data_IF_109438130505
#
_entry.id   IF_109438130505
#
_cell.length_a   1.000
_cell.length_b   1.000
_cell.length_c   1.000
_cell.angle_alpha   90.00
_cell.angle_beta   90.00
_cell.angle_gamma   90.00
#
_symmetry.space_group_name_H-M   'P 1'
#
loop_
_entity.id
_entity.type
_entity.pdbx_description
1 polymer ?
#
# COMPACT_ATOMS: atom_id res chain seq x y z
N UNK A 1 -30.74 -21.53 -12.06
CA UNK A 1 -30.72 -20.00 -10.93
C UNK A 1 -31.22 -18.93 -11.65
N UNK A 2 -31.96 -17.88 -11.05
CA UNK A 2 -32.50 -17.06 -12.64
C UNK A 2 -31.49 -16.22 -11.95
N UNK A 3 -31.83 -15.15 -12.98
CA UNK A 3 -30.75 -14.44 -13.73
C UNK A 3 -30.61 -13.43 -12.77
N UNK A 4 -29.17 -12.95 -12.12
CA UNK A 4 -29.11 -11.67 -11.10
C UNK A 4 -28.30 -10.54 -11.89
N UNK A 5 -28.31 -9.50 -11.23
CA UNK A 5 -27.34 -8.22 -10.99
C UNK A 5 -26.25 -8.28 -10.09
N UNK A 6 -25.15 -8.00 -10.98
CA UNK A 6 -23.66 -8.22 -9.95
C UNK A 6 -23.68 -6.81 -9.11
N UNK A 7 -22.61 -7.19 -8.18
CA UNK A 7 -22.40 -5.90 -7.68
C UNK A 7 -21.02 -5.10 -8.67
N UNK A 8 -20.92 -3.73 -8.18
CA UNK A 8 -20.29 -3.05 -9.07
C UNK A 8 -20.40 -2.48 -10.19
N UNK A 9 -20.28 -2.91 -11.10
CA UNK A 9 -20.92 -2.63 -13.05
C UNK A 9 -21.77 -3.05 -13.45
N UNK A 10 -22.67 -3.49 -12.19
CA UNK A 10 -24.29 -4.09 -12.44
C UNK A 10 -24.17 -5.28 -14.24
N UNK A 11 -23.43 -5.86 -14.02
CA UNK A 11 -23.59 -6.97 -15.57
C UNK A 11 -24.22 -8.05 -14.53
N UNK A 12 -25.30 -8.69 -15.69
CA UNK A 12 -26.36 -9.85 -15.17
C UNK A 12 -25.32 -10.80 -15.18
N UNK A 13 -25.95 -12.03 -14.83
CA UNK A 13 -25.30 -13.65 -14.70
C UNK A 13 -26.09 -14.32 -13.40
N UNK A 14 -25.64 -15.60 -13.21
CA UNK A 14 -26.42 -16.55 -12.60
C UNK A 14 -27.78 -16.96 -13.88
N UNK A 15 -27.22 -17.21 -15.24
CA UNK A 15 -28.35 -17.41 -16.35
C UNK A 15 -28.39 -19.66 -15.72
N UNK A 16 -29.69 -19.92 -15.96
CA UNK A 16 -29.63 -21.41 -15.95
C UNK A 16 -28.65 -21.81 -16.88
N UNK A 17 -28.01 -23.20 -15.94
CA UNK A 17 -27.18 -23.86 -17.31
C UNK A 17 -27.37 -24.20 -18.16
N UNK A 18 -26.58 -24.11 -19.48
CA UNK A 18 -26.75 -24.10 -20.53
C UNK A 18 -25.78 -25.74 -20.69
N UNK A 19 -25.66 -25.96 -21.64
CA UNK A 19 -24.41 -26.50 -22.03
C UNK A 19 -23.08 -26.89 -21.17
N UNK A 20 -22.74 -28.13 -20.50
CA UNK A 20 -21.80 -28.49 -19.36
C UNK A 20 -21.67 -27.55 -18.58
N UNK A 21 -22.84 -27.18 -17.87
CA UNK A 21 -22.93 -26.29 -16.84
C UNK A 21 -22.00 -24.80 -16.65
N UNK A 22 -21.56 -24.18 -18.12
CA UNK A 22 -20.83 -23.18 -18.38
C UNK A 22 -21.61 -22.07 -17.48
N UNK A 23 -22.56 -22.08 -16.89
CA UNK A 23 -23.59 -21.09 -16.24
C UNK A 23 -22.86 -20.58 -14.82
N UNK A 24 -22.39 -21.85 -14.44
CA UNK A 24 -21.77 -21.32 -12.86
C UNK A 24 -20.76 -20.57 -12.94
N UNK A 25 -19.11 -21.16 -13.48
CA UNK A 25 -18.23 -20.87 -13.95
C UNK A 25 -18.08 -19.24 -14.24
N UNK A 26 -18.17 -18.94 -15.57
CA UNK A 26 -19.15 -18.12 -15.91
C UNK A 26 -19.82 -17.03 -14.71
N UNK A 27 -20.73 -17.20 -14.26
CA UNK A 27 -21.08 -15.96 -13.60
C UNK A 27 -20.16 -15.87 -12.56
N UNK A 28 -19.48 -16.35 -12.16
CA UNK A 28 -18.28 -16.53 -10.80
C UNK A 28 -17.33 -15.30 -11.04
N UNK A 29 -16.90 -15.71 -12.54
CA UNK A 29 -15.86 -14.76 -13.49
C UNK A 29 -16.32 -13.63 -13.95
N UNK A 30 -17.71 -13.74 -14.03
CA UNK A 30 -18.41 -12.26 -14.47
C UNK A 30 -18.41 -11.28 -13.04
N UNK A 31 -18.54 -12.36 -11.62
CA UNK A 31 -18.77 -11.27 -10.66
C UNK A 31 -17.53 -10.93 -10.25
N UNK A 32 -16.10 -11.16 -10.57
CA UNK A 32 -15.18 -10.82 -10.20
C UNK A 32 -14.77 -10.33 -11.16
N UNK A 33 -15.02 -10.02 -12.22
CA UNK A 33 -15.32 -8.61 -13.33
C UNK A 33 -15.88 -7.54 -12.98
N UNK A 34 -16.99 -7.40 -12.49
CA UNK A 34 -18.01 -6.57 -12.07
C UNK A 34 -17.77 -6.17 -10.66
N UNK A 35 -16.48 -6.59 -10.08
CA UNK A 35 -16.07 -6.15 -8.86
C UNK A 35 -14.95 -5.11 -9.00
N UNK A 36 -14.25 -5.84 -9.80
CA UNK A 36 -13.01 -5.41 -10.25
C UNK A 36 -12.83 -4.49 -10.75
N UNK A 37 -13.12 -3.85 -12.42
CA UNK A 37 -13.33 -3.35 -13.41
C UNK A 37 -13.32 -1.26 -12.24
N UNK A 38 -14.14 -1.36 -11.45
CA UNK A 38 -14.24 -0.12 -10.91
C UNK A 38 -14.15 -0.02 -9.21
N UNK A 39 -13.26 -1.15 -8.02
CA UNK A 39 -13.21 -1.76 -7.01
C UNK A 39 -13.82 -0.70 -5.96
N UNK A 40 -14.55 -0.51 -5.60
CA UNK A 40 -15.07 0.50 -4.32
C UNK A 40 -14.78 -0.54 -2.63
N UNK A 41 -14.36 -0.24 -1.88
CA UNK A 41 -14.79 -0.74 -0.12
C UNK A 41 -14.98 0.14 0.60
N UNK A 42 -16.03 -0.07 1.29
CA UNK A 42 -17.16 0.95 2.16
C UNK A 42 -15.43 1.46 3.04
N UNK A 43 -14.56 0.02 3.88
CA UNK A 43 -13.58 0.36 4.67
C UNK A 43 -12.91 -0.86 4.64
N UNK A 44 -11.94 -0.47 5.17
CA UNK A 44 -10.93 -1.72 5.15
C UNK A 44 -10.20 -2.10 6.73
N UNK A 45 -11.14 -1.22 7.93
CA UNK A 45 -10.59 -1.22 9.24
C UNK A 45 -11.84 -1.28 10.23
N UNK A 46 -13.02 -1.33 9.64
CA UNK A 46 -14.36 -1.77 10.12
C UNK A 46 -14.61 -3.30 9.90
N UNK A 47 -14.78 -4.03 11.31
CA UNK A 47 -15.03 -5.72 10.94
C UNK A 47 -16.01 -5.73 10.07
N UNK A 48 -16.05 -7.16 9.11
CA UNK A 48 -17.31 -7.58 8.65
C UNK A 48 -18.15 -7.79 9.50
N UNK A 49 -19.79 -7.00 9.03
CA UNK A 49 -20.72 -6.81 10.26
C UNK A 49 -21.88 -8.64 9.73
N UNK A 50 -22.53 -9.07 10.74
CA UNK A 50 -23.03 -10.49 10.26
C UNK A 50 -23.60 -10.19 9.34
N UNK A 51 -24.01 -9.41 9.02
CA UNK A 51 -25.10 -9.34 8.17
C UNK A 51 -24.90 -8.00 6.87
N UNK A 52 -24.87 -8.08 5.48
CA UNK A 52 -24.51 -7.27 4.81
C UNK A 52 -25.52 -6.68 3.92
N UNK A 53 -25.82 -5.46 3.20
CA UNK A 53 -26.19 -5.31 1.86
C UNK A 53 -26.05 -6.27 1.01
N UNK A 54 -27.02 -6.47 -0.26
CA UNK A 54 -26.52 -6.32 -1.52
C UNK A 54 -25.62 -5.62 -2.28
N UNK A 55 -24.65 -6.08 -2.82
CA UNK A 55 -23.26 -5.35 -3.51
C UNK A 55 -22.03 -4.53 -2.23
N UNK A 56 -22.31 -4.67 -1.22
CA UNK A 56 -21.83 -4.16 0.08
C UNK A 56 -20.18 -5.03 -0.57
N UNK A 57 -19.01 -3.86 -0.25
CA UNK A 57 -17.90 -4.30 -0.42
C UNK A 57 -17.06 -4.04 0.94
N UNK A 58 -16.34 -4.77 1.65
CA UNK A 58 -15.39 -4.31 2.29
C UNK A 58 -14.15 -5.08 2.07
N UNK A 59 -12.70 -4.00 2.33
CA UNK A 59 -11.61 -4.62 2.81
C UNK A 59 -11.57 -5.55 4.09
N UNK A 60 -11.25 -6.87 4.11
CA UNK A 60 -10.94 -7.72 5.78
C UNK A 60 -9.72 -6.89 6.03
N UNK A 61 -10.35 -6.43 7.90
CA UNK A 61 -9.27 -5.75 8.54
C UNK A 61 -7.84 -6.71 8.41
N UNK A 62 -6.95 -6.12 8.25
CA UNK A 62 -5.38 -6.53 8.24
C UNK A 62 -5.23 -7.53 9.33
N UNK A 63 -5.85 -7.38 10.84
CA UNK A 63 -5.55 -8.37 11.74
C UNK A 63 -6.65 -8.82 12.13
N UNK A 64 -7.90 -9.34 10.73
CA UNK A 64 -8.45 -10.51 11.04
C UNK A 64 -8.24 -11.59 11.02
N UNK A 65 -8.30 -12.51 11.98
CA UNK A 65 -8.21 -14.02 11.92
C UNK A 65 -7.92 -14.80 10.63
N UNK A 66 -8.75 -14.74 9.83
CA UNK A 66 -9.26 -15.47 8.92
C UNK A 66 -9.26 -14.40 7.35
N UNK A 67 -8.87 -14.68 6.36
CA UNK A 67 -9.08 -13.73 5.10
C UNK A 67 -8.74 -12.34 4.97
N UNK A 68 -7.52 -12.34 6.31
CA UNK A 68 -7.03 -10.83 6.01
C UNK A 68 -6.80 -10.19 4.75
N UNK A 69 -7.23 -8.86 4.61
CA UNK A 69 -6.75 -8.14 3.41
C UNK A 69 -7.37 -8.44 2.01
N UNK A 70 -8.27 -9.35 1.96
CA UNK A 70 -9.19 -9.82 1.25
C UNK A 70 -10.29 -9.13 0.90
N UNK A 71 -10.77 -8.99 -0.46
CA UNK A 71 -12.06 -8.10 -0.61
C UNK A 71 -13.16 -9.10 -0.32
N UNK A 72 -14.16 -8.47 0.83
CA UNK A 72 -15.28 -9.59 0.88
C UNK A 72 -16.77 -8.46 0.60
N UNK A 73 -16.70 -9.15 -0.25
CA UNK A 73 -18.44 -8.97 -1.16
C UNK A 73 -19.33 -9.74 -0.50
N UNK A 74 -20.72 -9.07 -0.61
CA UNK A 74 -22.12 -9.47 0.16
C UNK A 74 -22.82 -9.45 -0.78
N UNK A 75 -22.43 -11.17 -1.23
CA UNK A 75 -23.31 -11.72 -2.08
C UNK A 75 -24.39 -12.63 -1.49
N UNK A 76 -25.58 -12.81 -1.71
CA UNK A 76 -26.32 -13.05 -0.95
C UNK A 76 -26.96 -14.36 -2.24
N UNK A 77 -25.90 -15.24 -1.44
CA UNK A 77 -26.61 -16.67 -2.07
C UNK A 77 -27.93 -17.30 -1.45
N UNK A 78 -28.62 -18.21 -1.80
CA UNK A 78 -30.17 -18.29 -1.54
C UNK A 78 -29.75 -19.18 -0.05
N UNK A 79 -30.40 -18.86 0.85
CA UNK A 79 -30.43 -19.26 2.50
C UNK A 79 -29.36 -18.94 3.20
N UNK A 80 -28.28 -18.50 3.25
CA UNK A 80 -27.21 -18.30 4.03
C UNK A 80 -26.76 -16.68 3.56
N UNK A 81 -26.45 -16.01 5.31
CA UNK A 81 -25.26 -14.76 4.77
C UNK A 81 -24.15 -15.31 4.12
N UNK A 82 -24.10 -14.69 3.21
CA UNK A 82 -22.50 -15.39 2.47
C UNK A 82 -21.76 -13.89 2.13
N UNK A 83 -20.76 -13.71 2.88
CA UNK A 83 -19.37 -13.23 2.26
C UNK A 83 -18.56 -14.21 1.28
N UNK A 84 -18.44 -13.24 0.16
CA UNK A 84 -17.50 -13.75 -0.89
C UNK A 84 -16.17 -13.14 -0.97
N UNK A 85 -15.36 -13.83 -0.54
CA UNK A 85 -13.99 -13.35 -0.75
C UNK A 85 -12.96 -13.78 -1.94
N UNK A 86 -12.61 -12.64 -1.94
CA UNK A 86 -11.55 -12.19 -2.97
C UNK A 86 -9.87 -11.65 -2.82
N UNK A 87 -8.89 -12.54 -2.48
CA UNK A 87 -7.72 -12.77 -2.43
C UNK A 87 -7.28 -11.69 -3.41
N UNK A 88 -6.76 -10.62 -2.44
CA UNK A 88 -5.92 -10.02 -3.58
C UNK A 88 -4.31 -10.34 -4.11
N UNK A 89 -4.20 -9.27 -5.59
CA UNK A 89 -2.91 -9.85 -6.11
C UNK A 89 -1.86 -8.52 -5.93
N UNK A 90 -0.87 -8.72 -6.07
CA UNK A 90 0.21 -7.65 -5.99
C UNK A 90 -0.21 -6.04 -7.23
N UNK A 91 -0.05 -5.27 -6.68
CA UNK A 91 -0.41 -3.85 -7.70
C UNK A 91 -1.72 -3.62 -7.84
N UNK A 92 -2.66 -4.67 -7.40
CA UNK A 92 -4.27 -4.18 -7.40
C UNK A 92 -4.46 -2.75 -6.66
N UNK A 93 -5.49 -1.81 -7.38
CA UNK A 93 -6.10 -0.73 -6.94
C UNK A 93 -7.16 -0.29 -6.44
N UNK A 94 -8.02 0.09 -5.46
CA UNK A 94 -9.02 0.01 -4.91
C UNK A 94 -9.33 1.57 -4.02
N UNK A 95 -10.52 2.33 -4.38
CA UNK A 95 -10.73 2.91 -3.68
C UNK A 95 -11.48 2.87 -2.13
N UNK A 96 -11.40 3.05 -1.22
CA UNK A 96 -11.53 3.01 0.05
C UNK A 96 -12.67 4.76 0.67
N UNK A 97 -14.17 4.47 1.32
CA UNK A 97 -14.84 5.25 1.05
C UNK A 97 -14.78 6.39 2.38
N UNK A 98 -14.82 5.61 3.03
CA UNK A 98 -14.50 6.10 4.57
C UNK A 98 -13.01 6.93 4.86
N UNK A 99 -11.88 6.78 4.12
CA UNK A 99 -11.01 7.22 4.01
C UNK A 99 -10.39 8.26 2.84
N UNK A 100 -11.32 8.35 1.83
CA UNK A 100 -11.94 8.99 0.48
C UNK A 100 -10.60 8.80 -0.32
N UNK A 101 -9.75 7.62 -0.32
CA UNK A 101 -8.30 7.35 -0.71
C UNK A 101 -8.59 5.80 -1.50
N UNK A 102 -7.53 5.80 -2.83
CA UNK A 102 -7.12 5.07 -3.34
C UNK A 102 -6.04 4.23 -2.37
N UNK A 103 -5.93 2.46 -2.11
CA UNK A 103 -5.35 1.53 -1.56
C UNK A 103 -5.00 1.19 -2.68
N UNK A 104 -3.29 0.43 -2.93
CA UNK A 104 -2.49 -0.50 -3.64
C UNK A 104 -2.35 -1.55 -2.83
N UNK A 105 -2.44 -2.87 -2.95
CA UNK A 105 -1.85 -3.97 -2.48
C UNK A 105 -0.75 -4.09 -2.69
N UNK A 106 0.38 -3.98 -1.77
CA UNK A 106 1.78 -4.38 -1.99
C UNK A 106 2.02 -5.28 -0.72
N UNK A 107 3.23 -5.90 -0.65
CA UNK A 107 4.40 -6.70 0.30
C UNK A 107 3.08 -7.50 1.19
N UNK A 108 1.57 -8.01 0.77
CA UNK A 108 0.48 -8.77 1.66
C UNK A 108 -0.14 -7.71 2.25
N UNK A 109 -0.40 -6.51 2.16
CA UNK A 109 -0.65 -5.16 2.65
C UNK A 109 -1.39 -4.02 2.09
N UNK A 110 -2.61 -3.42 2.49
CA UNK A 110 -3.23 -2.41 1.84
C UNK A 110 -2.36 -1.39 1.88
N UNK A 111 -1.73 -0.57 0.88
CA UNK A 111 -0.67 0.79 1.36
C UNK A 111 -1.71 2.14 1.01
N UNK A 112 -1.42 3.26 1.35
CA UNK A 112 -1.75 4.47 0.44
C UNK A 112 -1.52 4.67 -0.64
N UNK A 113 -2.09 5.03 -2.08
CA UNK A 113 -1.23 5.54 -2.93
C UNK A 113 -1.37 6.99 -2.75
N UNK A 114 0.15 7.63 -2.90
CA UNK A 114 0.39 9.24 -3.07
C UNK A 114 -0.30 10.04 -3.84
N UNK A 115 -0.72 11.41 -3.13
CA UNK A 115 -1.53 11.67 -4.33
C UNK A 115 -0.29 13.64 -4.20
N UNK A 116 -0.51 14.04 -5.68
CA UNK A 116 0.01 15.32 -6.13
C UNK A 116 -0.30 16.01 -4.91
N UNK A 117 0.35 16.99 -3.90
CA UNK A 117 -0.18 18.09 -3.72
C UNK A 117 -0.56 17.55 -1.82
N UNK A 118 -0.48 16.28 -1.14
CA UNK A 118 -0.03 15.77 0.19
C UNK A 118 0.86 14.56 -0.08
N UNK A 119 1.59 15.04 0.72
CA UNK A 119 2.65 14.35 1.38
C UNK A 119 2.73 13.73 2.79
N UNK A 120 2.64 12.07 2.53
CA UNK A 120 2.58 11.20 3.36
C UNK A 120 3.83 11.18 4.74
N UNK A 121 3.20 11.41 5.70
CA UNK A 121 3.97 11.62 6.74
C UNK A 121 4.04 9.81 7.79
N UNK A 122 5.41 9.24 7.30
CA UNK A 122 5.32 7.97 8.57
C UNK A 122 6.44 8.04 9.38
N UNK A 123 5.78 7.60 10.24
CA UNK A 123 6.66 7.67 12.06
C UNK A 123 7.67 6.26 11.93
N UNK A 124 8.60 6.50 12.07
CA UNK A 124 9.92 5.32 12.61
C UNK A 124 10.24 5.25 13.78
N UNK A 125 10.02 4.56 14.63
CA UNK A 125 10.67 4.25 15.99
C UNK A 125 11.82 2.32 16.42
N UNK A 126 11.92 2.25 15.18
CA UNK A 126 12.97 1.17 14.99
C UNK A 126 13.82 1.44 14.65
N UNK A 127 14.99 0.39 15.40
CA UNK A 127 16.55 1.08 14.90
C UNK A 127 17.48 0.76 13.41
N UNK A 128 16.44 0.22 12.86
CA UNK A 128 16.80 -0.18 11.53
C UNK A 128 15.39 -0.56 10.38
N UNK A 129 15.65 0.36 8.92
CA UNK A 129 14.37 0.54 7.99
C UNK A 129 15.40 0.52 6.86
N UNK A 130 14.61 -0.52 5.87
CA UNK A 130 15.12 -0.50 4.53
C UNK A 130 13.57 0.11 3.65
N UNK A 131 14.05 1.44 2.86
CA UNK A 131 13.23 1.18 2.43
C UNK A 131 12.33 0.75 1.51
N UNK A 132 11.24 1.20 1.07
CA UNK A 132 10.15 -0.31 0.59
C UNK A 132 9.13 0.66 -0.26
N UNK A 133 8.57 0.30 -1.41
CA UNK A 133 7.64 0.83 -2.09
C UNK A 133 6.60 1.74 -1.79
N UNK A 134 5.76 1.42 -0.25
CA UNK A 134 4.98 2.20 0.37
C UNK A 134 5.69 3.51 1.06
N UNK A 135 7.00 3.85 0.62
CA UNK A 135 8.10 4.97 0.94
C UNK A 135 8.05 5.90 0.02
N UNK A 136 7.74 5.80 -0.98
CA UNK A 136 7.64 6.75 -2.37
C UNK A 136 6.62 7.55 -2.07
N UNK A 137 7.31 8.95 -1.83
CA UNK A 137 6.44 9.99 -2.17
C UNK A 137 6.36 10.84 -0.50
N UNK A 138 7.07 9.98 0.33
CA UNK A 138 6.66 10.57 1.65
C UNK A 138 7.95 10.72 2.48
N UNK A 139 7.35 11.71 4.23
CA UNK A 139 8.49 11.87 4.49
C UNK A 139 8.31 11.08 5.98
N UNK A 140 10.14 10.48 6.37
CA UNK A 140 10.33 9.48 7.10
C UNK A 140 11.19 10.44 8.44
N UNK A 141 9.26 9.98 9.57
CA UNK A 141 10.20 10.96 10.76
C UNK A 141 10.23 9.78 11.38
N UNK A 142 11.54 9.87 12.10
CA UNK A 142 12.66 9.14 12.66
C UNK A 142 12.10 9.71 14.34
N UNK A 143 11.21 9.30 15.05
CA UNK A 143 10.86 9.62 16.89
C UNK A 143 11.81 9.23 18.11
N UNK A 144 12.64 8.13 17.44
CA UNK A 144 13.18 7.13 18.13
C UNK A 144 14.26 8.26 18.89
N UNK A 145 14.46 7.65 20.57
CA UNK A 145 15.90 7.86 21.40
C UNK A 145 17.21 7.25 20.63
N UNK A 146 17.03 6.20 20.13
CA UNK A 146 17.71 5.26 19.85
C UNK A 146 18.17 5.67 18.31
N UNK A 147 19.58 5.45 17.87
CA UNK A 147 19.93 5.69 16.73
C UNK A 147 19.37 4.36 15.56
N UNK A 148 18.99 5.56 14.55
CA UNK A 148 18.61 4.38 13.32
C UNK A 148 19.05 4.61 11.96
N UNK A 149 18.93 3.37 11.23
CA UNK A 149 19.86 3.36 9.96
C UNK A 149 18.37 2.91 9.16
N UNK A 150 18.39 3.93 8.32
CA UNK A 150 17.05 3.96 7.01
C UNK A 150 17.99 3.52 5.63
N UNK A 151 17.73 2.64 5.24
CA UNK A 151 19.01 1.80 4.01
C UNK A 151 18.38 1.86 2.82
N UNK A 152 19.02 2.80 1.84
CA UNK A 152 18.40 2.42 0.60
C UNK A 152 18.51 1.09 -0.15
N UNK A 153 17.96 0.49 -0.53
CA UNK A 153 18.09 -1.02 -1.00
C UNK A 153 18.30 -1.05 -2.56
N UNK A 154 19.13 -2.35 -2.95
CA UNK A 154 19.09 -2.25 -4.16
C UNK A 154 17.63 -2.49 -5.35
N UNK A 155 17.90 -2.20 -6.27
CA UNK A 155 16.72 -1.89 -7.55
C UNK A 155 16.00 -3.45 -7.84
N UNK A 156 17.36 -4.44 -7.47
CA UNK A 156 16.71 -6.12 -7.77
C UNK A 156 15.58 -6.14 -6.97
N UNK A 157 15.99 -5.88 -5.67
CA UNK A 157 14.83 -6.49 -4.38
C UNK A 157 13.70 -5.31 -4.08
N UNK A 158 14.13 -4.46 -4.49
CA UNK A 158 12.58 -3.07 -4.51
C UNK A 158 13.06 -2.01 -5.08
N UNK A 159 11.85 -2.43 -7.04
CA UNK A 159 12.34 -1.29 -7.42
C UNK A 159 11.54 -0.01 -7.20
N UNK A 160 12.52 1.22 -7.26
CA UNK A 160 11.78 2.54 -7.59
C UNK A 160 12.07 3.27 -9.06
N UNK A 161 10.65 4.14 -9.10
CA UNK A 161 11.29 4.74 -10.87
C UNK A 161 12.26 5.60 -10.21
N UNK A 162 12.46 5.97 -11.61
CA UNK A 162 13.57 7.12 -11.97
C UNK A 162 12.81 8.58 -11.54
N UNK A 163 13.28 9.46 -10.66
CA UNK A 163 12.37 10.47 -10.10
C UNK A 163 11.71 10.10 -8.68
N UNK A 164 11.88 9.06 -8.52
CA UNK A 164 11.53 8.96 -6.65
C UNK A 164 11.86 9.65 -5.94
N UNK A 165 11.18 10.17 -5.36
CA UNK A 165 11.84 11.66 -4.19
C UNK A 165 10.81 10.86 -2.73
N UNK A 166 12.35 10.67 -1.66
CA UNK A 166 11.78 10.44 -0.40
C UNK A 166 12.35 10.92 0.34
N UNK A 167 11.91 11.80 1.58
CA UNK A 167 12.33 12.38 2.48
C UNK A 167 12.64 11.95 4.23
N UNK A 168 13.51 11.86 4.26
CA UNK A 168 13.70 11.39 5.84
C UNK A 168 14.28 12.94 6.98
N UNK A 169 13.48 12.96 7.45
CA UNK A 169 13.32 13.80 8.50
C UNK A 169 14.06 13.40 10.97
N UNK A 170 14.71 13.58 11.20
CA UNK A 170 15.26 13.27 12.61
C UNK A 170 14.55 13.95 13.33
N UNK A 171 13.88 13.70 14.12
CA UNK A 171 12.92 14.03 14.79
C UNK A 171 12.98 14.25 16.28
N UNK A 172 13.42 12.42 16.49
CA UNK A 172 13.92 12.10 18.29
C UNK A 172 15.35 12.23 17.98
N UNK A 173 15.84 12.17 19.30
CA UNK A 173 17.20 12.65 19.63
C UNK A 173 18.25 11.46 19.53
N UNK A 174 17.60 10.25 18.65
CA UNK A 174 18.38 8.96 17.84
C UNK A 174 18.62 9.59 16.63
N UNK A 175 19.87 9.21 16.72
CA UNK A 175 20.75 9.69 15.33
C UNK A 175 20.19 8.88 14.23
N UNK A 176 19.29 9.96 13.36
CA UNK A 176 19.43 9.03 12.13
C UNK A 176 20.21 8.93 10.85
N UNK A 177 20.68 7.87 10.56
CA UNK A 177 21.72 8.13 9.11
C UNK A 177 20.87 7.26 7.94
N UNK A 178 21.10 7.96 6.71
CA UNK A 178 21.14 7.43 5.37
C UNK A 178 22.00 6.68 5.13
N UNK A 179 21.73 5.47 4.64
CA UNK A 179 22.89 4.42 3.96
C UNK A 179 22.53 3.69 2.74
N UNK A 180 23.20 3.47 1.97
CA UNK A 180 22.96 2.53 0.29
C UNK A 180 23.68 1.52 1.05
N UNK A 181 22.89 0.43 0.18
CA UNK A 181 23.01 -0.83 0.30
C UNK A 181 23.91 -0.99 -0.56
N UNK A 182 24.69 -2.37 -0.48
CA UNK A 182 25.96 -2.61 -1.69
C UNK A 182 25.33 -2.31 -2.82
N UNK A 183 26.37 -1.89 -3.73
CA UNK A 183 26.10 -1.72 -5.67
C UNK A 183 25.20 -0.44 -5.67
N UNK A 184 24.53 0.49 -4.52
CA UNK A 184 23.85 1.32 -4.62
C UNK A 184 24.63 2.30 -4.64
N UNK A 185 24.73 3.71 -5.27
CA UNK A 185 25.19 4.79 -5.67
C UNK A 185 24.56 6.04 -5.12
N UNK A 186 24.89 6.69 -3.75
CA UNK A 186 24.42 7.59 -3.23
C UNK A 186 24.98 8.90 -3.70
N UNK A 187 25.12 9.68 -4.41
CA UNK A 187 25.16 10.94 -4.59
C UNK A 187 25.25 12.49 -3.85
N UNK A 188 26.20 13.20 -3.52
CA UNK A 188 26.18 13.92 -2.63
C UNK A 188 26.70 14.14 -0.97
N UNK A 189 27.50 12.57 -0.88
CA UNK A 189 28.70 12.35 0.14
C UNK A 189 29.28 11.14 -0.44
N UNK A 190 30.52 11.52 0.67
CA UNK A 190 31.48 10.39 -0.47
C UNK A 190 31.57 8.80 0.30
N UNK A 191 30.89 8.87 1.36
CA UNK A 191 31.31 7.11 1.91
C UNK A 191 30.40 6.70 1.90
N UNK A 192 28.97 6.87 0.99
CA UNK A 192 28.01 5.93 0.54
C UNK A 192 26.49 6.50 2.03
N UNK A 193 27.43 6.86 3.28
CA UNK A 193 26.79 6.83 4.16
C UNK A 193 26.45 7.89 4.53
N UNK A 194 25.41 8.95 4.97
CA UNK A 194 25.53 10.80 5.92
C UNK A 194 24.52 9.96 7.48
N UNK A 195 24.82 10.41 8.43
CA UNK A 195 24.30 10.68 9.66
C UNK A 195 23.62 11.88 9.55
N UNK A 196 22.10 12.20 9.92
CA UNK A 196 21.91 13.86 10.14
C UNK A 196 22.36 14.58 11.32
N UNK A 197 22.17 15.66 11.29
CA UNK A 197 23.01 16.72 11.87
C UNK A 197 22.41 16.68 13.78
N UNK A 198 21.23 16.23 13.81
CA UNK A 198 20.25 16.31 14.71
C UNK A 198 18.80 16.62 14.90
N UNK A 199 18.13 16.40 15.95
CA UNK A 199 16.33 17.17 15.51
C UNK A 199 16.35 18.03 14.95
N UNK A 200 15.50 17.98 13.79
CA UNK A 200 14.88 18.78 12.70
C UNK A 200 15.60 18.70 11.61
N UNK A 201 16.64 18.34 11.38
CA UNK A 201 17.30 17.82 10.30
C UNK A 201 16.48 17.01 9.66
N UNK A 202 16.66 17.30 8.19
CA UNK A 202 16.15 16.08 7.50
C UNK A 202 17.68 15.73 5.79
N UNK A 203 17.05 15.14 4.94
CA UNK A 203 17.28 15.40 3.98
C UNK A 203 16.49 14.45 2.90
N UNK A 204 16.30 14.73 1.82
CA UNK A 204 15.69 14.46 0.33
C UNK A 204 16.40 13.74 -0.41
N UNK A 205 16.22 12.33 -0.59
CA UNK A 205 16.60 11.03 -1.56
C UNK A 205 15.94 11.37 -3.36
N UNK A 206 16.69 11.86 -3.80
CA UNK A 206 16.08 11.41 -5.51
C UNK A 206 16.76 10.26 -6.06
N UNK A 207 15.98 9.37 -6.98
CA UNK A 207 16.50 8.41 -7.65
C UNK A 207 17.02 8.85 -8.96
N UNK A 208 18.06 8.81 -9.76
CA UNK A 208 18.25 9.46 -11.01
C UNK A 208 18.88 8.48 -11.78
N UNK A 209 18.74 7.41 -11.37
CA UNK A 209 19.07 6.19 -12.24
C UNK A 209 18.92 4.52 -11.57
N UNK A 210 18.93 3.77 -12.80
CA UNK A 210 19.50 2.47 -11.91
C UNK A 210 20.28 1.92 -10.82
N UNK A 211 20.39 1.70 -9.40
CA UNK A 211 21.03 1.83 -8.65
C UNK A 211 21.56 2.86 -7.77
N UNK A 212 21.28 4.02 -8.40
CA UNK A 212 21.78 5.66 -8.10
C UNK A 212 20.81 6.72 -7.91
N UNK A 213 21.32 7.20 -6.78
CA UNK A 213 20.16 8.27 -5.75
C UNK A 213 21.71 9.90 -5.87
N UNK A 214 20.62 10.53 -5.32
CA UNK A 214 20.97 11.77 -5.26
C UNK A 214 20.72 12.10 -3.65
N UNK A 215 21.35 12.32 -2.60
CA UNK A 215 20.88 12.79 -1.12
C UNK A 215 21.22 14.76 -1.02
N UNK A 216 20.21 15.40 -0.70
CA UNK A 216 20.42 16.21 -0.70
C UNK A 216 19.59 16.95 0.39
N UNK A 217 20.47 18.42 1.01
CA UNK A 217 19.61 18.96 2.00
C UNK A 217 19.90 17.98 3.62
N UNK A 218 20.84 17.67 3.59
CA UNK A 218 21.45 17.48 5.55
C UNK A 218 21.70 18.61 6.10
N UNK A 219 21.08 18.99 6.75
CA UNK A 219 21.29 20.53 7.07
C UNK A 219 22.41 20.15 8.31
N UNK A 220 23.54 20.78 8.12
CA UNK A 220 24.91 20.49 9.29
C UNK A 220 24.59 21.31 9.82
N UNK A 221 24.39 22.33 10.71
CA UNK A 221 23.55 23.26 11.40
C UNK A 221 23.05 22.97 12.17
N UNK A 222 22.51 23.33 13.52
CA UNK A 222 21.75 23.87 14.33
C UNK A 222 20.04 24.60 14.25
N UNK A 223 18.85 24.12 13.97
CA UNK A 223 18.25 24.40 13.63
C UNK A 223 17.84 24.77 15.19
N UNK A 224 17.54 26.27 15.43
CA UNK A 224 17.18 26.39 16.78
C UNK A 224 15.57 26.66 16.88
#
# INVERSE_FOLDING_TARGET
MPERIMPGVRLRAFYDPGQRNWGTSLSEDLRRLSLLVQARAASRNTPLPATGSAGQILIVPAAAGANANALALWDQAAGVPAWVFLVPQEGWQIWVTDEARHVRFTAGGWIEVPRPGVVRIRTLTVTAHTLEAVNMGSILETTGSSAVTVTIPAEATVPFETGTLINVTQVGAGVATVRAAAGVSLNGITAGSVALSGPWSGAALTKRGTNAWVIQGALAGAVA
#
